data_IF_040477378114
#
_entry.id   IF_040477378114
#
_cell.length_a   1.000
_cell.length_b   1.000
_cell.length_c   1.000
_cell.angle_alpha   90.00
_cell.angle_beta   90.00
_cell.angle_gamma   90.00
#
_symmetry.space_group_name_H-M   'P 1'
#
loop_
_entity.id
_entity.type
_entity.pdbx_description
1 polymer ?
#
# COMPACT_ATOMS: atom_id res chain seq x y z
N UNK A 1 8.86 -60.88 21.02
CA UNK A 1 8.27 -60.53 21.60
C UNK A 1 9.37 -58.84 22.31
N UNK A 2 8.76 -58.59 21.27
CA UNK A 2 9.15 -57.16 20.88
C UNK A 2 7.76 -55.81 20.54
N UNK A 3 7.84 -55.07 21.83
CA UNK A 3 6.67 -54.27 21.68
C UNK A 3 7.00 -52.88 21.98
N UNK A 4 7.84 -52.18 21.86
CA UNK A 4 8.77 -50.80 22.43
C UNK A 4 8.93 -50.07 21.41
N UNK A 5 8.37 -49.82 20.62
CA UNK A 5 9.27 -48.57 19.69
C UNK A 5 8.35 -47.77 18.57
N UNK A 6 7.49 -47.89 19.08
CA UNK A 6 6.26 -46.82 17.41
C UNK A 6 5.31 -45.63 18.75
N UNK A 7 5.96 -45.83 20.17
CA UNK A 7 5.45 -44.43 20.81
C UNK A 7 5.95 -43.55 21.30
N UNK A 8 7.66 -43.35 21.02
CA UNK A 8 8.58 -42.46 21.14
C UNK A 8 8.34 -41.53 19.83
N UNK A 9 8.66 -41.87 18.49
CA UNK A 9 8.30 -41.43 17.34
C UNK A 9 6.91 -40.15 17.25
N UNK A 10 6.00 -40.62 17.45
CA UNK A 10 4.70 -39.99 17.48
C UNK A 10 4.88 -38.63 18.61
N UNK A 11 5.29 -38.79 19.91
CA UNK A 11 5.49 -37.88 20.44
C UNK A 11 6.91 -36.62 20.24
N UNK A 12 7.35 -37.52 19.48
CA UNK A 12 8.20 -36.14 18.70
C UNK A 12 7.74 -35.24 17.94
N UNK A 13 6.54 -35.73 16.93
CA UNK A 13 6.00 -35.28 15.96
C UNK A 13 5.07 -34.40 16.26
N UNK A 14 4.36 -34.90 17.46
CA UNK A 14 3.43 -33.79 18.24
C UNK A 14 4.10 -32.51 18.50
N UNK A 15 5.29 -33.00 19.27
CA UNK A 15 6.45 -31.74 19.80
C UNK A 15 6.56 -31.08 18.79
N UNK A 16 7.16 -31.08 17.53
CA UNK A 16 7.66 -30.62 16.16
C UNK A 16 6.53 -29.93 15.41
N UNK A 17 5.46 -30.00 15.62
CA UNK A 17 4.29 -29.22 14.87
C UNK A 17 3.68 -28.19 15.85
N UNK A 18 3.44 -28.13 17.12
CA UNK A 18 3.28 -27.68 18.09
C UNK A 18 4.03 -26.18 18.17
N UNK A 19 5.46 -26.65 17.98
CA UNK A 19 6.84 -25.24 17.92
C UNK A 19 6.42 -24.46 16.99
N UNK A 20 5.97 -25.02 15.95
CA UNK A 20 5.56 -23.95 14.29
C UNK A 20 4.57 -23.69 14.26
N UNK A 21 3.48 -23.67 15.40
CA UNK A 21 2.19 -23.14 15.29
C UNK A 21 2.04 -21.71 16.25
N UNK A 22 3.34 -21.53 16.74
CA UNK A 22 3.25 -20.13 17.91
C UNK A 22 4.31 -18.98 17.80
N UNK A 23 4.83 -19.35 15.76
CA UNK A 23 5.36 -17.98 15.48
C UNK A 23 4.69 -17.04 14.69
N UNK A 24 3.22 -17.12 14.43
CA UNK A 24 2.41 -16.01 13.99
C UNK A 24 1.84 -15.33 14.12
N UNK A 25 1.52 -15.19 15.42
CA UNK A 25 0.88 -13.94 16.44
C UNK A 25 1.47 -13.01 16.68
N UNK A 26 1.63 -12.06 16.04
CA UNK A 26 1.64 -10.86 17.00
C UNK A 26 3.13 -9.79 16.35
N UNK A 27 3.98 -10.16 14.70
CA UNK A 27 4.61 -9.42 14.76
C UNK A 27 4.11 -8.78 13.49
N UNK A 28 3.31 -7.57 14.66
CA UNK A 28 2.95 -6.57 13.33
C UNK A 28 4.64 -5.62 12.75
N UNK A 29 4.29 -6.48 11.31
CA UNK A 29 5.79 -5.91 11.07
C UNK A 29 5.99 -4.29 10.87
N UNK A 30 6.82 -3.73 11.59
CA UNK A 30 7.12 -2.71 11.75
C UNK A 30 7.44 -2.55 10.78
N UNK A 31 6.45 -1.15 9.57
CA UNK A 31 6.75 -1.08 8.28
C UNK A 31 8.09 -1.03 8.40
N UNK A 32 8.78 -0.90 7.14
CA UNK A 32 10.37 -0.35 6.77
C UNK A 32 10.50 0.84 6.48
N UNK A 33 11.50 1.77 7.10
CA UNK A 33 11.59 2.84 6.61
C UNK A 33 12.00 3.07 4.89
N UNK A 34 11.16 3.97 4.84
CA UNK A 34 11.68 4.38 3.18
C UNK A 34 13.20 4.38 2.88
N UNK A 35 13.81 4.89 3.97
CA UNK A 35 15.26 5.96 3.62
C UNK A 35 15.75 6.73 2.61
N UNK A 36 14.31 7.65 2.68
CA UNK A 36 14.42 8.66 1.07
C UNK A 36 14.96 9.85 2.05
N UNK A 37 15.96 10.69 1.22
CA UNK A 37 16.64 11.46 1.73
C UNK A 37 16.33 12.61 0.87
N UNK A 38 15.84 14.33 1.42
CA UNK A 38 16.23 14.82 0.30
C UNK A 38 17.41 15.96 0.85
N UNK A 39 18.26 16.34 -0.18
CA UNK A 39 19.72 17.24 0.27
C UNK A 39 19.34 18.37 -1.44
N UNK A 40 18.38 17.65 -1.69
CA UNK A 40 18.42 18.85 -3.04
C UNK A 40 17.79 20.15 -2.14
N UNK A 41 18.17 21.63 -3.17
CA UNK A 41 17.91 22.91 -2.86
C UNK A 41 16.72 23.03 -3.73
N UNK A 42 15.31 22.49 -2.89
CA UNK A 42 14.19 22.70 -2.75
C UNK A 42 13.63 23.12 -1.54
N UNK A 43 12.02 23.61 -1.82
CA UNK A 43 11.88 24.12 -0.33
C UNK A 43 11.54 22.77 0.86
N UNK A 44 12.52 23.33 2.20
CA UNK A 44 12.90 22.28 2.98
C UNK A 44 11.46 21.84 3.86
N UNK A 45 10.23 22.63 3.74
CA UNK A 45 9.13 22.13 4.92
C UNK A 45 8.28 21.38 3.78
N UNK A 46 8.08 22.02 2.43
CA UNK A 46 7.31 21.08 1.37
C UNK A 46 7.86 19.70 1.15
N UNK A 47 9.44 19.59 1.08
CA UNK A 47 9.94 18.26 1.11
C UNK A 47 9.80 17.35 2.25
N UNK A 48 9.87 17.98 3.43
CA UNK A 48 9.77 16.99 4.68
C UNK A 48 8.31 16.66 4.74
N UNK A 49 7.00 17.26 4.08
CA UNK A 49 5.85 16.62 4.41
C UNK A 49 5.96 15.92 3.50
N UNK A 50 6.18 16.27 2.44
CA UNK A 50 5.97 14.72 0.75
C UNK A 50 6.90 13.41 1.45
N UNK A 51 8.09 13.47 2.04
CA UNK A 51 8.66 12.48 2.73
C UNK A 51 7.42 11.90 3.69
N UNK A 52 7.20 12.40 4.60
CA UNK A 52 6.72 11.97 5.91
C UNK A 52 5.49 11.60 4.93
N UNK A 53 4.60 12.19 4.25
CA UNK A 53 3.21 11.69 3.63
C UNK A 53 3.71 10.51 2.75
N UNK A 54 4.95 10.24 1.98
CA UNK A 54 5.12 9.18 0.92
C UNK A 54 5.44 7.77 2.07
N UNK A 55 6.18 8.12 3.66
CA UNK A 55 5.88 7.10 4.61
C UNK A 55 5.29 6.58 5.10
N UNK A 56 3.61 7.31 5.26
CA UNK A 56 2.75 7.18 5.92
C UNK A 56 2.06 6.38 5.20
N UNK A 57 1.88 6.79 3.29
CA UNK A 57 1.37 5.79 2.55
C UNK A 57 1.67 4.42 2.53
N UNK A 58 3.04 4.08 2.23
CA UNK A 58 3.58 3.11 2.57
C UNK A 58 3.60 2.28 3.86
N UNK A 59 3.77 2.63 5.08
CA UNK A 59 3.31 1.90 6.31
C UNK A 59 1.80 1.62 5.89
N UNK A 60 0.95 2.62 5.31
CA UNK A 60 -0.51 2.12 5.59
C UNK A 60 -1.08 0.80 4.37
N UNK A 61 -0.08 0.84 3.54
CA UNK A 61 0.17 -0.01 1.95
C UNK A 61 0.36 -1.22 2.74
N UNK A 62 1.62 -1.20 3.49
CA UNK A 62 1.64 -2.49 4.35
C UNK A 62 0.62 -3.42 5.35
N UNK A 63 0.22 -2.56 6.16
CA UNK A 63 -1.06 -2.88 6.23
C UNK A 63 -2.11 -3.44 6.27
N UNK A 64 -2.01 -2.76 4.78
CA UNK A 64 -3.15 -2.99 4.14
C UNK A 64 -2.91 -4.44 3.78
N UNK A 65 -1.99 -4.79 2.78
CA UNK A 65 -1.23 -6.10 2.35
C UNK A 65 -1.23 -7.00 2.95
N UNK A 66 -0.74 -6.72 4.85
CA UNK A 66 -1.17 -8.00 5.31
C UNK A 66 -2.10 -8.61 6.25
N UNK A 67 -3.50 -7.46 5.62
CA UNK A 67 -4.77 -8.23 5.61
C UNK A 67 -5.32 -8.72 5.08
N UNK A 68 -5.17 -8.01 3.54
CA UNK A 68 -5.68 -8.87 2.28
C UNK A 68 -4.67 -9.85 2.25
N UNK A 69 -3.74 -10.54 2.61
CA UNK A 69 -3.24 -11.84 2.43
C UNK A 69 -4.15 -12.29 3.51
N UNK A 70 -4.62 -12.23 4.53
CA UNK A 70 -5.40 -13.04 5.14
C UNK A 70 -6.65 -13.38 5.13
N UNK A 71 -7.04 -12.58 3.94
CA UNK A 71 -8.76 -12.88 2.97
C UNK A 71 -8.44 -13.88 1.80
N UNK A 72 -8.91 -14.82 1.79
CA UNK A 72 -8.68 -15.71 0.44
C UNK A 72 -9.60 -15.08 -1.33
N UNK A 73 -10.99 -14.67 -0.23
CA UNK A 73 -11.44 -14.26 -1.94
C UNK A 73 -10.72 -12.73 -1.94
N UNK A 74 -10.05 -11.97 -1.14
CA UNK A 74 -9.38 -10.65 -2.19
C UNK A 74 -8.17 -11.03 -2.48
N UNK A 75 -7.68 -11.98 -2.31
CA UNK A 75 -6.04 -12.12 -2.95
C UNK A 75 -6.61 -13.11 -4.49
N UNK A 76 -7.32 -13.01 -4.75
CA UNK A 76 -7.58 -13.77 -6.09
C UNK A 76 -8.32 -12.51 -6.99
N UNK A 77 -7.91 -11.36 -6.45
CA UNK A 77 -8.67 -10.48 -7.53
C UNK A 77 -7.53 -9.85 -8.02
N UNK A 78 -7.57 -10.06 -9.72
CA UNK A 78 -6.78 -9.29 -10.73
C UNK A 78 -6.59 -7.85 -9.95
N UNK A 79 -7.36 -7.07 -10.11
CA UNK A 79 -7.39 -5.65 -9.52
C UNK A 79 -6.50 -4.96 -8.25
N UNK A 80 -6.69 -6.17 -7.26
CA UNK A 80 -6.43 -6.09 -5.98
C UNK A 80 -4.47 -6.13 -6.43
N UNK A 81 -3.98 -7.08 -6.91
CA UNK A 81 -3.00 -7.68 -7.46
C UNK A 81 -2.34 -6.19 -8.39
N UNK A 82 -2.89 -5.75 -9.54
CA UNK A 82 -2.85 -4.20 -10.31
C UNK A 82 -2.26 -3.37 -9.28
N UNK A 83 -2.90 -3.14 -7.79
CA UNK A 83 -3.09 -2.31 -7.03
C UNK A 83 -1.93 -2.27 -6.35
N UNK A 84 -1.43 -3.84 -5.73
CA UNK A 84 -0.09 -3.98 -5.12
C UNK A 84 1.02 -4.08 -5.92
N UNK A 85 0.89 -4.50 -7.11
CA UNK A 85 2.29 -4.31 -8.23
C UNK A 85 2.36 -2.60 -8.50
N UNK A 86 1.11 -1.65 -8.78
CA UNK A 86 1.76 -0.52 -8.79
C UNK A 86 2.28 0.46 -7.85
N UNK A 87 1.82 0.14 -6.52
CA UNK A 87 2.35 0.34 -5.36
C UNK A 87 3.66 0.09 -5.16
N UNK A 88 4.09 -0.74 -5.51
CA UNK A 88 5.27 -1.61 -5.02
C UNK A 88 6.35 -1.22 -5.91
N UNK A 89 6.18 -0.66 -7.30
CA UNK A 89 6.74 -0.08 -8.25
C UNK A 89 6.70 1.44 -7.68
N UNK A 90 5.73 2.28 -7.00
CA UNK A 90 5.88 3.43 -6.39
C UNK A 90 6.91 3.51 -5.65
N UNK A 91 6.91 2.89 -4.54
CA UNK A 91 8.12 2.75 -3.38
C UNK A 91 9.34 2.39 -3.81
N UNK A 92 9.14 1.63 -4.79
CA UNK A 92 11.18 1.03 -5.38
C UNK A 92 11.54 1.72 -5.64
N UNK A 93 10.64 2.94 -6.16
CA UNK A 93 11.08 4.07 -7.15
C UNK A 93 12.21 5.19 -6.27
N UNK A 94 11.89 5.52 -4.74
CA UNK A 94 12.38 6.30 -3.70
C UNK A 94 13.00 5.37 -2.40
N UNK A 95 13.08 3.85 -2.42
CA UNK A 95 13.30 3.04 -1.35
C UNK A 95 14.97 3.30 -1.05
N UNK A 96 15.37 3.85 -0.14
CA UNK A 96 16.85 4.45 0.18
C UNK A 96 17.43 5.16 -0.65
N UNK A 97 16.44 6.10 -1.51
CA UNK A 97 17.06 7.02 -2.28
C UNK A 97 17.78 8.19 -1.39
N UNK A 98 18.75 8.50 -1.93
CA UNK A 98 19.45 9.97 -1.61
C UNK A 98 19.03 11.04 -2.92
N UNK A 99 18.81 12.23 -3.22
CA UNK A 99 18.36 13.33 -3.76
C UNK A 99 19.28 14.39 -3.66
N UNK A 100 20.36 14.66 -4.43
CA UNK A 100 21.00 15.69 -4.01
C UNK A 100 20.96 16.77 -5.20
N UNK A 101 20.50 16.61 -6.62
CA UNK A 101 20.31 17.38 -7.20
C UNK A 101 19.02 17.94 -7.51
N UNK A 102 18.23 19.11 -7.86
CA UNK A 102 16.88 19.02 -8.34
C UNK A 102 16.62 18.20 -9.50
N UNK A 103 17.88 18.04 -10.55
CA UNK A 103 17.50 17.46 -11.67
C UNK A 103 17.14 15.97 -11.00
N UNK A 104 17.71 14.96 -10.58
CA UNK A 104 17.78 13.94 -9.96
C UNK A 104 15.77 13.91 -8.91
N UNK A 105 15.98 14.98 -8.28
CA UNK A 105 14.80 14.84 -7.40
C UNK A 105 13.27 15.34 -8.76
N UNK A 106 13.90 16.06 -9.93
CA UNK A 106 12.38 16.18 -10.76
C UNK A 106 12.25 14.93 -11.55
N UNK A 107 13.11 14.45 -11.75
CA UNK A 107 13.08 12.47 -12.64
C UNK A 107 12.48 12.26 -11.71
N UNK A 108 12.90 11.84 -9.90
CA UNK A 108 11.91 11.19 -9.27
C UNK A 108 10.74 11.55 -8.92
N UNK A 109 10.74 12.05 -9.37
CA UNK A 109 9.10 12.97 -8.47
C UNK A 109 7.94 12.40 -10.02
N UNK A 110 8.48 12.71 -11.04
CA UNK A 110 7.46 12.50 -12.41
C UNK A 110 7.57 11.25 -12.23
N UNK A 111 8.43 10.16 -11.97
CA UNK A 111 8.05 8.79 -12.09
C UNK A 111 7.25 8.01 -10.98
N UNK A 112 7.55 8.72 -9.51
CA UNK A 112 6.77 8.49 -8.65
C UNK A 112 5.28 9.15 -8.77
N UNK A 113 5.17 10.27 -9.15
CA UNK A 113 3.88 10.97 -9.39
C UNK A 113 3.04 9.94 -10.64
N UNK A 114 3.56 9.31 -11.70
CA UNK A 114 2.80 8.27 -12.58
C UNK A 114 2.72 6.97 -11.74
N UNK A 115 3.45 6.56 -10.71
CA UNK A 115 3.09 5.52 -10.35
C UNK A 115 2.31 5.52 -9.11
N UNK A 116 2.15 6.22 -8.39
CA UNK A 116 1.13 6.56 -7.56
C UNK A 116 -0.40 7.25 -8.17
N UNK A 117 -0.43 7.64 -9.68
CA UNK A 117 -1.46 8.09 -10.00
C UNK A 117 -2.39 6.54 -10.56
N UNK A 118 -1.25 5.98 -11.16
CA UNK A 118 -1.54 4.30 -11.35
C UNK A 118 -1.78 3.53 -10.13
N UNK A 119 -1.28 3.69 -8.97
CA UNK A 119 -1.82 3.34 -7.93
C UNK A 119 -3.35 3.55 -7.21
N UNK A 120 -3.38 4.40 -7.29
CA UNK A 120 -5.07 5.32 -6.83
C UNK A 120 -5.38 4.82 -7.56
N UNK A 121 -5.56 4.50 -9.15
CA UNK A 121 -6.75 4.54 -10.15
C UNK A 121 -6.87 2.63 -10.07
N UNK A 122 -5.91 2.13 -9.62
CA UNK A 122 -6.40 0.58 -9.76
C UNK A 122 -7.03 0.33 -8.20
N UNK A 123 -6.64 0.99 -7.01
CA UNK A 123 -7.58 1.23 -5.69
C UNK A 123 -8.68 1.45 -5.93
N UNK A 124 -9.29 2.74 -6.98
CA UNK A 124 -10.35 3.07 -6.45
C UNK A 124 -11.22 1.84 -7.23
N UNK A 125 -11.22 1.05 -8.41
CA UNK A 125 -11.37 -0.18 -8.69
C UNK A 125 -11.75 -1.28 -7.50
N UNK A 126 -10.13 -1.55 -6.96
CA UNK A 126 -10.19 -2.50 -6.25
C UNK A 126 -11.77 -2.08 -4.94
N UNK A 127 -11.53 -1.15 -4.45
CA UNK A 127 -12.80 -0.86 -3.47
C UNK A 127 -13.95 -0.88 -3.89
N UNK A 128 -14.56 -0.28 -5.53
CA UNK A 128 -15.78 -0.79 -6.06
C UNK A 128 -15.56 -1.97 -6.54
N UNK A 129 -14.70 -3.09 -6.55
CA UNK A 129 -14.95 -4.54 -6.72
C UNK A 129 -14.96 -5.24 -5.28
N UNK A 130 -14.33 -4.78 -4.03
CA UNK A 130 -14.29 -5.45 -2.46
C UNK A 130 -15.89 -5.19 -2.13
N UNK A 131 -16.59 -3.63 -2.45
CA UNK A 131 -17.59 -2.90 -1.59
C UNK A 131 -18.78 -3.99 -2.83
N UNK A 132 -18.69 -4.68 -3.89
CA UNK A 132 -19.90 -5.43 -4.57
C UNK A 132 -19.59 -6.78 -4.04
N UNK A 133 -18.60 -7.49 -3.65
CA UNK A 133 -18.09 -8.93 -2.79
C UNK A 133 -18.77 -8.70 -1.54
N UNK A 134 -18.93 -7.52 -1.09
CA UNK A 134 -19.56 -7.54 0.74
C UNK A 134 -18.11 -7.36 1.56
N UNK A 135 -17.05 -7.38 1.15
CA UNK A 135 -16.05 -7.09 1.59
C UNK A 135 -16.11 -5.60 2.04
N UNK A 136 -17.28 -4.67 2.52
CA UNK A 136 -16.83 -3.63 3.54
C UNK A 136 -15.41 -2.93 3.92
N UNK A 137 -15.11 -4.13 4.89
CA UNK A 137 -13.83 -3.74 5.70
C UNK A 137 -12.51 -3.40 5.35
N UNK A 138 -12.45 -4.37 4.09
CA UNK A 138 -11.01 -3.84 3.31
C UNK A 138 -11.27 -3.05 2.23
N UNK A 139 -12.32 -2.92 2.00
CA UNK A 139 -12.60 -2.08 1.14
C UNK A 139 -12.44 -0.43 1.77
N UNK A 140 -13.11 0.10 2.87
CA UNK A 140 -12.72 0.86 3.47
C UNK A 140 -10.99 0.93 3.96
N UNK A 141 -10.40 0.03 4.19
CA UNK A 141 -8.61 0.59 4.55
C UNK A 141 -7.80 0.76 3.07
N UNK A 142 -8.30 0.03 1.70
CA UNK A 142 -8.25 0.23 0.73
C UNK A 142 -8.58 1.70 0.37
N UNK A 143 -9.22 2.65 0.87
CA UNK A 143 -9.95 3.72 0.50
C UNK A 143 -8.61 4.69 1.49
N UNK A 144 -8.76 4.50 2.63
CA UNK A 144 -7.86 4.90 3.74
C UNK A 144 -6.18 5.12 2.80
N UNK A 145 -5.88 4.11 2.49
CA UNK A 145 -4.47 3.73 2.04
C UNK A 145 -4.33 5.18 0.59
N UNK A 146 -5.01 4.69 0.06
CA UNK A 146 -5.33 5.67 -1.32
C UNK A 146 -5.45 6.93 -1.07
N UNK A 147 -6.29 7.88 0.27
CA UNK A 147 -6.51 8.85 0.25
C UNK A 147 -4.85 9.43 0.75
N UNK A 148 -3.84 8.79 1.40
CA UNK A 148 -2.66 9.01 1.99
C UNK A 148 -1.83 8.92 0.37
N UNK A 149 -2.47 8.25 -0.36
CA UNK A 149 -1.48 7.72 -1.80
C UNK A 149 -2.12 9.63 -2.70
N UNK A 150 -2.76 9.89 -2.40
CA UNK A 150 -3.64 11.26 -3.07
C UNK A 150 -2.71 12.18 -2.40
N UNK A 151 -2.99 12.47 -1.09
CA UNK A 151 -2.05 13.44 -0.84
C UNK A 151 -0.06 13.39 -1.12
N UNK A 152 0.01 12.47 -1.15
CA UNK A 152 1.77 12.49 -1.40
C UNK A 152 1.45 12.64 -3.33
N UNK A 153 0.42 12.76 -3.64
CA UNK A 153 0.50 12.70 -5.30
C UNK A 153 0.19 14.33 -5.67
N UNK A 154 -0.52 15.04 -4.61
CA UNK A 154 -0.62 16.40 -4.20
C UNK A 154 0.98 17.00 -4.19
N UNK A 155 0.89 16.85 -2.93
CA UNK A 155 2.48 17.30 -2.71
C UNK A 155 3.34 17.19 -3.59
N UNK A 156 3.58 15.77 -4.19
CA UNK A 156 4.23 16.08 -5.94
C UNK A 156 4.00 17.30 -6.53
N UNK A 157 3.13 17.55 -6.99
CA UNK A 157 2.42 18.30 -7.67
C UNK A 157 3.08 19.66 -7.51
N UNK A 158 2.71 19.97 -6.32
CA UNK A 158 3.20 21.09 -5.37
C UNK A 158 4.63 21.54 -5.18
N UNK A 159 5.37 20.47 -5.52
CA UNK A 159 6.81 20.50 -5.19
C UNK A 159 7.92 20.44 -6.47
N UNK A 160 6.73 19.89 -7.75
CA UNK A 160 7.81 20.50 -8.83
C UNK A 160 6.17 20.64 -9.74
N UNK A 161 5.65 21.79 -9.93
CA UNK A 161 5.15 22.68 -10.60
C UNK A 161 5.04 21.86 -12.22
N UNK A 162 4.26 20.53 -12.25
CA UNK A 162 4.17 20.11 -13.38
C UNK A 162 2.90 20.93 -14.27
N UNK A 163 3.49 21.65 -15.37
CA UNK A 163 2.35 21.72 -16.34
C UNK A 163 0.83 20.66 -16.72
N UNK A 164 0.08 21.09 -15.87
CA UNK A 164 -1.20 20.41 -16.19
C UNK A 164 -1.23 19.04 -16.90
N UNK A 165 -1.84 17.91 -16.78
CA UNK A 165 -2.46 16.80 -17.21
C UNK A 165 -3.82 16.28 -16.73
N UNK A 166 -3.51 15.93 -15.21
CA UNK A 166 -4.64 14.63 -14.70
C UNK A 166 -5.31 15.59 -13.60
N UNK A 167 -5.54 17.06 -13.79
CA UNK A 167 -5.94 17.59 -12.72
C UNK A 167 -7.73 17.84 -12.36
N UNK A 168 -8.26 17.21 -14.18
CA UNK A 168 -9.32 17.28 -14.54
C UNK A 168 -10.13 15.91 -14.52
N UNK A 169 -9.50 14.94 -14.08
CA UNK A 169 -10.14 13.29 -14.13
C UNK A 169 -10.29 12.96 -12.90
N UNK A 170 -9.51 13.03 -11.87
CA UNK A 170 -9.51 12.80 -10.29
C UNK A 170 -10.91 12.89 -9.47
N UNK A 171 -11.25 14.40 -9.78
CA UNK A 171 -11.64 15.11 -8.73
C UNK A 171 -13.76 14.68 -9.47
N UNK A 172 -13.55 14.22 -10.49
CA UNK A 172 -14.88 13.25 -10.64
C UNK A 172 -15.48 12.04 -10.62
N UNK A 173 -14.46 11.35 -10.58
CA UNK A 173 -14.41 10.06 -10.25
C UNK A 173 -14.83 9.45 -8.68
N UNK A 174 -13.94 10.41 -7.90
CA UNK A 174 -14.30 10.38 -6.25
C UNK A 174 -15.45 10.53 -6.04
N UNK A 175 -16.25 11.35 -6.37
CA UNK A 175 -17.39 11.76 -6.28
C UNK A 175 -18.83 10.91 -6.63
N UNK A 176 -18.47 10.14 -7.98
CA UNK A 176 -19.05 9.34 -8.32
C UNK A 176 -19.43 8.47 -7.53
N UNK A 177 -18.17 7.79 -6.65
CA UNK A 177 -17.99 6.50 -6.41
C UNK A 177 -18.56 7.11 -4.93
N UNK A 178 -18.18 7.88 -4.03
CA UNK A 178 -18.63 8.21 -2.65
C UNK A 178 -20.67 8.43 -2.78
N UNK A 179 -21.25 8.79 -3.67
CA UNK A 179 -22.25 8.82 -4.04
C UNK A 179 -22.92 7.63 -4.44
N UNK A 180 -22.52 6.86 -4.90
CA UNK A 180 -22.98 5.32 -5.58
C UNK A 180 -22.85 4.34 -3.72
N UNK A 181 -22.07 3.98 -3.26
CA UNK A 181 -21.68 4.01 -1.61
C UNK A 181 -23.28 4.48 -0.47
N UNK A 182 -23.76 5.59 -1.07
CA UNK A 182 -24.97 6.29 -0.31
C UNK A 182 -26.04 6.00 -0.21
N UNK A 183 -25.97 5.76 -1.82
CA UNK A 183 -27.35 5.57 -2.33
C UNK A 183 -27.88 3.67 -2.62
N UNK A 184 -26.96 2.92 -1.32
CA UNK A 184 -26.98 1.64 -1.19
C UNK A 184 -27.78 1.27 0.05
N UNK A 185 -27.50 2.29 1.28
CA UNK A 185 -27.96 1.95 2.74
C UNK A 185 -29.04 2.57 2.50
N UNK A 186 -30.28 3.03 1.92
CA UNK A 186 -31.91 3.63 1.91
C UNK A 186 -32.26 2.65 1.93
#
# INVERSE_FOLDING_TARGET
MEFKDNRLKNLSINICLSTLLFLSIGSVAKAEDLGLVMNAPVNSELATAWIATLQKAYDSFHHLMAEVSRSTITLNSSTIVDFEVATRVCFSLIKNKVMTTIDEFKITARAVSTALAKAVVYGVRAVGELASKGEKGIAEKFSATMDLMQNALELTYNLIPLFFLFKLVFIKTFDAGARVASRKNK
#
